data_IF_764812117899
#
_entry.id   IF_764812117899
#
_cell.length_a   1.000
_cell.length_b   1.000
_cell.length_c   1.000
_cell.angle_alpha   90.00
_cell.angle_beta   90.00
_cell.angle_gamma   90.00
#
_symmetry.space_group_name_H-M   'P 1'
#
loop_
_entity.id
_entity.type
_entity.pdbx_description
1 polymer ?
#
# COMPACT_ATOMS: atom_id res chain seq x y z
N UNK A 1 3.32 -10.09 -6.16
CA UNK A 1 2.76 -9.83 -4.93
C UNK A 1 2.46 -10.65 -4.05
N UNK A 2 3.40 -10.46 -2.57
CA UNK A 2 3.43 -11.48 -1.26
C UNK A 2 2.11 -11.33 -1.17
N UNK A 3 1.09 -10.52 -1.27
CA UNK A 3 -0.44 -10.26 -0.37
C UNK A 3 -1.18 -10.73 -1.08
N UNK A 4 -1.08 -11.94 -2.07
CA UNK A 4 -2.30 -12.68 -3.04
C UNK A 4 -3.19 -12.32 -3.69
N UNK A 5 -3.10 -10.82 -3.76
CA UNK A 5 -4.17 -10.43 -4.65
C UNK A 5 -2.88 -9.42 -6.15
N UNK A 6 -3.82 -9.05 -6.99
CA UNK A 6 -3.05 -7.96 -8.34
C UNK A 6 -3.28 -7.20 -7.85
N UNK A 7 -2.02 -5.45 -8.45
CA UNK A 7 -1.94 -4.32 -8.19
C UNK A 7 -3.45 -3.90 -8.54
N UNK A 8 -4.04 -4.11 -9.75
CA UNK A 8 -5.30 -3.96 -10.67
C UNK A 8 -6.53 -4.34 -9.06
N UNK A 9 -6.57 -5.44 -8.73
CA UNK A 9 -7.34 -5.41 -7.52
C UNK A 9 -7.40 -4.58 -6.28
N UNK A 10 -5.74 -4.68 -5.48
CA UNK A 10 -5.11 -3.56 -4.67
C UNK A 10 -5.92 -1.98 -5.03
N UNK A 11 -5.39 -1.81 -6.52
CA UNK A 11 -6.32 -0.38 -6.67
C UNK A 11 -7.53 -0.10 -6.63
N UNK A 12 -8.68 -1.33 -6.94
CA UNK A 12 -9.94 -1.27 -6.77
C UNK A 12 -10.15 -0.69 -5.87
N UNK A 13 -9.71 -1.86 -4.88
CA UNK A 13 -9.68 -1.46 -3.27
C UNK A 13 -9.87 -0.70 -2.41
N UNK A 14 -8.28 0.51 -3.22
CA UNK A 14 -7.88 1.50 -2.43
C UNK A 14 -8.10 3.03 -2.99
N UNK A 15 -9.33 2.75 -4.14
CA UNK A 15 -9.08 3.67 -5.07
C UNK A 15 -8.19 4.13 -5.74
N UNK A 16 -6.62 3.90 -5.67
CA UNK A 16 -5.52 4.26 -6.23
C UNK A 16 -5.04 3.66 -7.68
N UNK A 17 -4.09 4.76 -8.69
CA UNK A 17 -4.27 3.87 -9.84
C UNK A 17 -3.22 3.03 -9.42
N UNK A 18 -3.46 1.61 -10.66
CA UNK A 18 -2.26 0.94 -10.51
C UNK A 18 -0.83 1.26 -11.04
N UNK A 19 -0.44 1.99 -11.67
CA UNK A 19 0.43 2.77 -11.55
C UNK A 19 1.05 3.60 -10.21
N UNK A 20 0.13 3.98 -9.64
CA UNK A 20 0.50 4.53 -7.94
C UNK A 20 1.59 3.28 -7.41
N UNK A 21 0.49 2.20 -7.33
CA UNK A 21 0.75 0.91 -6.69
C UNK A 21 2.19 0.32 -6.96
N UNK A 22 2.57 0.45 -8.26
CA UNK A 22 3.90 -0.02 -8.88
C UNK A 22 4.65 0.56 -8.51
N UNK A 23 4.57 2.01 -8.24
CA UNK A 23 5.60 3.21 -7.85
C UNK A 23 5.84 2.74 -6.41
N UNK A 24 4.80 2.52 -5.78
CA UNK A 24 5.26 2.53 -3.88
C UNK A 24 5.58 1.07 -4.17
N UNK A 25 5.27 0.16 -4.28
CA UNK A 25 6.02 -0.97 -4.33
C UNK A 25 7.90 -1.49 -5.24
N UNK A 26 8.13 -0.61 -5.95
CA UNK A 26 9.47 -0.47 -6.38
C UNK A 26 10.28 0.74 -5.29
N UNK A 27 9.93 1.23 -5.05
CA UNK A 27 10.31 2.33 -3.37
C UNK A 27 10.58 3.36 -4.38
N UNK A 28 10.05 3.45 -5.91
CA UNK A 28 10.19 5.18 -6.69
C UNK A 28 9.31 6.23 -5.94
N UNK A 29 8.62 5.79 -5.53
CA UNK A 29 7.79 6.91 -5.01
C UNK A 29 7.81 7.28 -3.23
N UNK A 30 8.04 8.32 -2.63
CA UNK A 30 7.92 8.65 -1.45
C UNK A 30 5.96 8.79 -1.61
N UNK A 31 5.61 8.14 -0.31
CA UNK A 31 3.80 8.13 -0.31
C UNK A 31 4.00 8.34 1.12
N UNK A 32 2.81 9.45 1.34
CA UNK A 32 2.58 9.62 2.30
C UNK A 32 1.71 8.46 3.60
N UNK A 33 1.61 8.70 4.57
CA UNK A 33 1.14 7.75 6.01
C UNK A 33 -0.37 7.47 5.46
N UNK A 34 -1.22 8.34 4.85
CA UNK A 34 -2.63 8.19 4.67
C UNK A 34 -2.47 7.32 3.51
N UNK A 35 -1.84 7.20 2.44
CA UNK A 35 -1.71 6.20 1.05
C UNK A 35 -1.58 4.96 1.96
N UNK A 36 -0.38 4.69 3.15
CA UNK A 36 0.30 3.59 3.32
C UNK A 36 -0.58 3.16 4.26
N UNK A 37 -1.67 3.66 5.18
CA UNK A 37 -2.91 3.58 5.79
C UNK A 37 -3.71 2.84 4.63
N UNK A 38 -4.24 3.53 4.05
CA UNK A 38 -5.51 2.67 2.85
C UNK A 38 -4.93 1.41 2.28
N UNK A 39 -3.63 1.31 2.47
CA UNK A 39 -3.08 -0.05 1.50
C UNK A 39 -3.24 -1.02 2.65
N UNK A 40 -2.72 -0.47 3.75
CA UNK A 40 -2.80 -1.26 4.87
C UNK A 40 -4.36 -2.09 4.93
N UNK A 41 -4.91 -0.78 4.77
CA UNK A 41 -6.62 -1.26 5.24
C UNK A 41 -7.11 -2.22 4.48
N UNK A 42 -6.82 -1.96 2.62
CA UNK A 42 -7.41 -2.76 1.85
C UNK A 42 -6.98 -4.21 1.96
N UNK A 43 -5.58 -4.61 2.31
CA UNK A 43 -4.70 -5.77 2.73
C UNK A 43 -5.38 -6.57 4.39
N UNK A 44 -5.90 -6.15 5.08
CA UNK A 44 -6.15 -6.03 6.13
C UNK A 44 -5.37 -5.96 7.91
N UNK A 45 -4.46 -5.12 7.17
CA UNK A 45 -3.20 -4.40 8.28
C UNK A 45 -3.76 -3.12 8.59
N UNK A 46 -3.12 -3.04 9.78
CA UNK A 46 -2.82 -1.59 10.33
C UNK A 46 -1.50 -0.94 10.50
N UNK A 47 -1.56 0.19 10.30
CA UNK A 47 0.29 0.78 10.38
C UNK A 47 -0.10 1.32 12.10
N UNK A 48 0.75 1.33 12.62
CA UNK A 48 1.22 1.01 13.33
C UNK A 48 3.20 1.58 14.06
N UNK A 49 3.15 2.78 14.92
CA UNK A 49 4.65 3.09 15.34
C UNK A 49 5.37 1.98 15.70
N UNK A 50 6.79 0.84 15.91
CA UNK A 50 7.28 0.00 17.00
C UNK A 50 8.20 0.86 17.52
N UNK A 51 8.76 0.56 18.15
CA UNK A 51 9.89 1.22 19.20
C UNK A 51 11.29 0.65 18.31
N UNK A 52 12.19 1.68 18.37
CA UNK A 52 13.35 1.21 17.38
C UNK A 52 14.54 0.99 18.66
N UNK A 53 14.37 -0.41 18.82
CA UNK A 53 15.17 -0.83 19.76
C UNK A 53 17.52 -0.57 19.05
#
# INVERSE_FOLDING_TARGET
MEAGISQYKLAELTGLAPGNIARIETGKYSTGIDILSKIGDALGYQLDFIENK
#
